data_IF_868410629330
#
_entry.id   IF_868410629330
#
_cell.length_a   1.000
_cell.length_b   1.000
_cell.length_c   1.000
_cell.angle_alpha   90.00
_cell.angle_beta   90.00
_cell.angle_gamma   90.00
#
_symmetry.space_group_name_H-M   'P 1'
#
loop_
_entity.id
_entity.type
_entity.pdbx_description
1 polymer ?
#
# COMPACT_ATOMS: atom_id res chain seq x y z
N UNK A 1 -3.85 -1.22 8.50
CA UNK A 1 -2.83 -0.22 8.82
C UNK A 1 -1.24 -0.38 8.23
N UNK A 2 -0.87 0.24 7.44
CA UNK A 2 0.80 0.01 6.82
C UNK A 2 1.63 1.16 7.50
N UNK A 3 2.91 0.59 7.14
CA UNK A 3 4.58 1.14 7.28
C UNK A 3 3.87 2.54 6.59
N UNK A 4 4.58 3.54 7.49
CA UNK A 4 4.33 5.40 7.20
C UNK A 4 5.72 5.45 6.15
N UNK A 5 6.74 4.30 6.19
CA UNK A 5 7.97 4.41 5.41
C UNK A 5 8.20 3.14 4.86
N UNK A 6 8.98 3.16 3.52
CA UNK A 6 9.27 2.25 2.81
C UNK A 6 10.28 1.76 3.98
N UNK A 7 10.93 0.50 3.99
CA UNK A 7 11.84 -0.43 4.86
C UNK A 7 13.01 -0.54 3.90
N UNK A 8 13.19 -0.46 2.67
CA UNK A 8 14.39 -0.04 2.28
C UNK A 8 14.93 1.39 1.23
N UNK A 9 13.84 1.85 1.13
CA UNK A 9 13.81 3.08 0.25
C UNK A 9 13.61 4.48 1.36
N UNK A 10 12.90 4.18 2.36
CA UNK A 10 12.65 5.15 3.58
C UNK A 10 11.80 6.44 3.25
N UNK A 11 10.95 6.21 1.81
CA UNK A 11 10.12 7.36 1.30
C UNK A 11 8.81 6.66 2.15
N UNK A 12 7.69 8.22 2.09
CA UNK A 12 6.88 7.65 2.37
C UNK A 12 5.76 7.36 1.77
N UNK A 13 5.15 6.03 2.02
CA UNK A 13 4.35 5.21 1.30
C UNK A 13 2.70 5.49 1.87
N UNK A 14 2.44 5.65 3.33
CA UNK A 14 1.28 5.68 4.11
C UNK A 14 -0.14 6.26 3.52
N UNK A 15 0.66 7.89 3.11
CA UNK A 15 -0.47 9.05 2.19
C UNK A 15 -1.14 7.89 0.65
N UNK A 16 -0.67 7.26 0.03
CA UNK A 16 -0.77 6.69 -1.32
C UNK A 16 -1.66 5.61 -0.89
N UNK A 17 -1.60 4.70 0.24
CA UNK A 17 -2.53 3.62 0.75
C UNK A 17 -3.80 3.75 0.51
N UNK A 18 -4.52 4.55 0.75
CA UNK A 18 -5.93 4.69 1.11
C UNK A 18 -6.74 4.72 -0.49
N UNK A 19 -6.08 5.45 -1.25
CA UNK A 19 -6.07 5.89 -2.70
C UNK A 19 -5.90 4.61 -3.27
N UNK A 20 -4.42 3.64 -3.24
CA UNK A 20 -4.44 2.34 -4.09
C UNK A 20 -5.49 1.36 -3.42
N UNK A 21 -5.85 1.65 -2.38
CA UNK A 21 -7.11 0.36 -2.14
C UNK A 21 -8.35 0.34 -2.69
N UNK A 22 -8.77 1.84 -2.68
CA UNK A 22 -10.33 2.03 -3.41
C UNK A 22 -9.91 1.94 -4.95
N UNK A 23 -8.64 1.91 -5.52
CA UNK A 23 -8.36 1.98 -7.35
C UNK A 23 -8.36 0.48 -7.58
N UNK A 24 -7.74 -0.31 -6.80
CA UNK A 24 -7.26 -1.86 -7.01
C UNK A 24 -8.43 -2.50 -7.32
N UNK A 25 -9.82 -1.75 -6.63
CA UNK A 25 -11.21 -2.73 -6.60
C UNK A 25 -11.14 -2.45 -8.45
N UNK A 26 -11.04 -1.47 -9.20
CA UNK A 26 -11.88 -1.37 -10.51
C UNK A 26 -10.00 -1.42 -11.51
N UNK A 27 -9.43 -1.50 -10.76
CA UNK A 27 -8.06 -1.46 -11.95
C UNK A 27 -6.80 -2.31 -11.95
N UNK A 28 -5.79 -2.54 -13.04
CA UNK A 28 -5.07 -3.42 -12.27
C UNK A 28 -4.12 -2.89 -11.60
N UNK A 29 -3.19 -3.39 -10.77
CA UNK A 29 -2.95 -2.50 -9.62
C UNK A 29 -1.30 -2.01 -10.37
N UNK A 30 -0.84 -2.62 -11.69
CA UNK A 30 0.17 -1.97 -12.20
C UNK A 30 0.18 -0.24 -12.51
N UNK A 31 -0.94 -0.05 -13.12
CA UNK A 31 -1.36 1.10 -13.73
C UNK A 31 -1.34 1.81 -12.48
N UNK A 32 -2.09 1.45 -11.36
CA UNK A 32 -2.85 2.19 -10.16
C UNK A 32 -1.27 2.92 -9.44
N UNK A 33 -0.48 1.88 -9.34
CA UNK A 33 0.89 2.34 -9.17
C UNK A 33 1.62 3.16 -9.83
N UNK A 34 1.67 2.96 -10.72
CA UNK A 34 2.51 4.11 -12.35
C UNK A 34 1.95 5.34 -11.95
N UNK A 35 0.41 5.25 -12.28
CA UNK A 35 -0.58 6.20 -11.26
C UNK A 35 -0.32 7.22 -9.91
N UNK A 36 -0.49 6.53 -9.17
CA UNK A 36 0.51 7.39 -8.08
C UNK A 36 1.97 7.63 -8.21
N UNK A 37 2.73 7.48 -9.03
CA UNK A 37 4.11 7.60 -9.25
C UNK A 37 4.80 7.02 -7.98
N UNK A 38 4.26 5.64 -7.88
CA UNK A 38 5.48 4.76 -7.24
C UNK A 38 6.48 4.17 -7.94
N UNK A 39 7.51 4.82 -8.52
CA UNK A 39 8.45 4.16 -9.83
C UNK A 39 9.01 2.99 -8.97
N UNK A 40 9.92 3.33 -7.93
CA UNK A 40 10.80 2.35 -7.46
C UNK A 40 10.03 0.88 -7.04
N UNK A 41 10.39 -0.33 -7.78
CA UNK A 41 10.31 -1.33 -6.86
C UNK A 41 9.98 -2.27 -5.66
N UNK A 42 10.87 -1.43 -4.77
CA UNK A 42 10.98 -1.40 -3.28
C UNK A 42 9.79 -0.91 -2.51
N UNK A 43 9.45 0.38 -3.14
CA UNK A 43 8.42 1.39 -2.67
C UNK A 43 6.72 0.61 -2.86
N UNK A 44 6.72 -0.19 -4.09
CA UNK A 44 5.93 -0.76 -4.90
C UNK A 44 5.61 -2.36 -4.13
N UNK A 45 6.32 -3.13 -3.71
CA UNK A 45 6.60 -4.59 -2.77
C UNK A 45 5.40 -4.17 -1.29
N UNK A 46 5.93 -3.04 -0.79
CA UNK A 46 5.16 -2.58 0.26
C UNK A 46 3.29 -1.90 -0.02
N UNK A 47 2.98 -2.17 -1.13
CA UNK A 47 2.01 -1.84 -1.17
C UNK A 47 0.95 -3.28 -1.81
N UNK A 48 2.15 -3.81 -2.51
CA UNK A 48 1.60 -4.80 -3.17
C UNK A 48 1.52 -6.40 -2.16
N UNK A 49 1.95 -6.48 -1.23
CA UNK A 49 2.51 -7.15 -0.29
C UNK A 49 1.31 -7.07 1.04
N UNK A 50 0.63 -5.59 1.26
CA UNK A 50 0.09 -5.29 2.66
C UNK A 50 -0.96 -6.22 2.42
N UNK A 51 -1.17 -6.49 3.81
CA UNK A 51 -2.42 -7.04 4.46
C UNK A 51 -2.76 -6.57 5.84
N UNK A 52 -4.16 -6.60 6.10
CA UNK A 52 -4.39 -5.54 6.63
C UNK A 52 -5.24 -6.65 7.97
N UNK A 53 -4.33 -7.07 8.95
CA UNK A 53 -4.92 -8.01 9.71
C UNK A 53 -5.41 -7.30 11.20
N UNK A 54 -5.53 -6.00 11.26
CA UNK A 54 -6.15 -4.95 12.33
C UNK A 54 -7.22 -5.51 12.66
N UNK A 55 -8.21 -5.30 11.58
CA UNK A 55 -9.84 -5.47 11.71
C UNK A 55 -9.67 -7.19 11.99
N UNK A 56 -9.03 -7.75 11.64
CA UNK A 56 -9.37 -9.03 12.06
C UNK A 56 -8.68 -9.51 14.00
N UNK A 57 -7.85 -8.53 14.18
CA UNK A 57 -7.33 -8.69 15.79
C UNK A 57 -8.77 -7.83 16.52
N UNK A 58 -8.91 -6.80 16.05
CA UNK A 58 -9.76 -5.96 16.69
C UNK A 58 -10.84 -6.96 17.86
N UNK A 59 -11.66 -7.72 16.65
CA UNK A 59 -12.24 -9.28 17.13
C UNK A 59 -12.34 -8.99 18.54
N UNK A 60 -11.10 -9.72 19.08
CA UNK A 60 -10.31 -10.45 20.18
C UNK A 60 -10.43 -9.73 21.45
N UNK A 61 -10.50 -8.08 21.05
CA UNK A 61 -10.14 -7.36 22.16
C UNK A 61 -11.51 -6.87 22.73
#
# INVERSE_FOLDING_TARGET
MIPVRCFSCGTVISGVWEEYRERIKSEPPGKVLDELGVERFCCRRMLLSHVEIVDTLRRYQ
#
